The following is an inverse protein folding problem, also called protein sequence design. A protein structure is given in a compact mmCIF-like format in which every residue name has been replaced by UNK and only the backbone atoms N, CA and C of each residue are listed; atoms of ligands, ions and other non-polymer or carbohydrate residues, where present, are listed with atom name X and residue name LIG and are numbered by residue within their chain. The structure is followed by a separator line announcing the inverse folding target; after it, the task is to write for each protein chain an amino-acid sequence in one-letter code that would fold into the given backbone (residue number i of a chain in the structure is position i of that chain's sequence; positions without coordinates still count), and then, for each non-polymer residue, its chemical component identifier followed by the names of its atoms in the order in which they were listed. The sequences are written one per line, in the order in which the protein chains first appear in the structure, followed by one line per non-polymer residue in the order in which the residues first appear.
data_IF_257481905230
#
_entry.id   IF_257481905230
#
_cell.length_a   1.000
_cell.length_b   1.000
_cell.length_c   1.000
_cell.angle_alpha   90.00
_cell.angle_beta   90.00
_cell.angle_gamma   90.00
#
_symmetry.space_group_name_H-M   'P 1'
#
loop_
_entity.id
_entity.type
_entity.pdbx_description
1 polymer ?
#
# COMPACT_ATOMS: atom_id res chain seq x y z
N UNK A 1 -16.95 12.33 -23.72
CA UNK A 1 -18.29 12.05 -22.76
C UNK A 1 -17.59 11.05 -21.51
N UNK A 2 -16.39 11.45 -21.06
CA UNK A 2 -15.98 10.22 -20.34
C UNK A 2 -16.13 9.80 -18.96
N UNK A 3 -16.37 9.06 -18.86
CA UNK A 3 -17.17 7.97 -17.83
C UNK A 3 -16.00 7.12 -17.04
N UNK A 4 -14.94 7.74 -16.99
CA UNK A 4 -13.98 6.45 -16.13
C UNK A 4 -13.63 8.09 -14.89
N UNK A 5 -13.47 9.27 -15.02
CA UNK A 5 -12.83 10.30 -14.05
C UNK A 5 -13.57 10.36 -12.74
N UNK A 6 -15.03 9.90 -12.72
CA UNK A 6 -15.75 10.00 -11.22
C UNK A 6 -15.90 8.48 -10.32
N UNK A 7 -15.33 7.63 -10.74
CA UNK A 7 -15.32 6.78 -9.96
C UNK A 7 -13.64 6.40 -9.18
N UNK A 8 -12.69 7.22 -9.36
CA UNK A 8 -12.01 7.61 -8.75
C UNK A 8 -11.86 9.02 -7.52
N UNK A 9 -12.29 9.62 -8.31
CA UNK A 9 -12.75 10.86 -7.75
C UNK A 9 -13.32 10.25 -6.26
N UNK A 10 -14.34 9.77 -5.99
CA UNK A 10 -15.22 9.18 -4.94
C UNK A 10 -14.43 8.20 -4.15
N UNK A 11 -13.53 8.29 -3.75
CA UNK A 11 -12.95 8.24 -1.95
C UNK A 11 -13.03 6.95 -1.70
N UNK A 12 -11.85 6.28 -1.66
CA UNK A 12 -11.17 5.05 -1.19
C UNK A 12 -9.81 5.39 -0.78
N UNK A 13 -9.11 6.16 -0.07
CA UNK A 13 -7.94 6.12 0.74
C UNK A 13 -7.63 4.87 0.91
N UNK A 14 -6.37 4.08 0.78
CA UNK A 14 -5.84 2.78 1.21
C UNK A 14 -5.88 2.68 2.33
N UNK A 15 -6.82 1.84 3.20
CA UNK A 15 -6.31 1.76 5.12
C UNK A 15 -5.42 1.40 5.32
N UNK A 16 -4.53 1.80 6.51
CA UNK A 16 -3.47 1.08 7.07
C UNK A 16 -4.32 -0.39 7.27
N UNK A 17 -3.59 -1.58 7.05
CA UNK A 17 -4.51 -3.03 7.42
C UNK A 17 -4.07 -3.89 8.36
N UNK A 18 -5.02 -3.87 9.00
CA UNK A 18 -5.01 -4.71 10.47
C UNK A 18 -5.01 -6.10 9.17
N UNK A 19 -3.64 -7.09 9.99
CA UNK A 19 -4.13 -8.36 9.71
C UNK A 19 -4.06 -9.19 10.47
N UNK A 20 -5.47 -9.73 11.14
CA UNK A 20 -5.54 -10.85 11.83
C UNK A 20 -5.45 -12.34 11.34
N UNK A 21 -4.95 -12.95 11.70
CA UNK A 21 -4.84 -14.74 10.56
C UNK A 21 -5.12 -15.88 12.12
N UNK A 22 -6.51 -16.16 11.49
CA UNK A 22 -6.93 -17.26 12.74
C UNK A 22 -6.38 -18.24 12.95
N UNK A 23 -5.52 -18.38 14.30
CA UNK A 23 -5.51 -19.20 14.86
C UNK A 23 -5.49 -20.71 13.64
N UNK A 24 -6.69 -21.25 13.94
CA UNK A 24 -7.06 -22.77 13.22
C UNK A 24 -7.05 -22.14 11.77
N UNK A 25 -5.87 -21.46 11.00
CA UNK A 25 -5.23 -21.49 10.11
C UNK A 25 -3.68 -22.24 9.81
N UNK A 26 -3.22 -21.99 11.05
CA UNK A 26 -2.01 -22.59 11.77
C UNK A 26 -1.85 -24.29 11.47
N UNK A 27 -2.90 -24.77 12.03
CA UNK A 27 -3.50 -25.76 12.43
C UNK A 27 -3.46 -26.50 11.42
N UNK A 28 -4.04 -26.29 10.04
CA UNK A 28 -4.08 -26.80 8.87
C UNK A 28 -3.16 -28.02 8.13
N UNK A 29 -3.02 -29.16 8.28
CA UNK A 29 -1.82 -30.08 7.98
C UNK A 29 -1.46 -29.25 6.44
N UNK A 30 -2.23 -28.85 5.70
CA UNK A 30 -1.71 -28.35 4.40
C UNK A 30 -0.97 -27.11 4.22
N UNK A 31 -0.72 -26.00 5.48
CA UNK A 31 -0.22 -24.59 5.64
C UNK A 31 0.78 -25.06 6.73
N UNK A 32 0.99 -26.04 7.15
CA UNK A 32 1.52 -26.12 8.45
C UNK A 32 2.74 -25.49 8.66
N UNK A 33 3.17 -25.65 7.46
CA UNK A 33 5.21 -25.35 7.20
C UNK A 33 5.14 -23.83 6.89
N UNK A 34 3.90 -22.84 6.70
CA UNK A 34 4.04 -21.63 7.19
C UNK A 34 4.07 -20.94 8.71
N UNK A 35 4.60 -20.17 8.93
CA UNK A 35 4.37 -19.95 10.58
C UNK A 35 3.57 -18.39 10.35
N UNK A 36 2.81 -18.53 11.42
CA UNK A 36 2.50 -16.26 11.51
C UNK A 36 3.27 -15.24 11.05
N UNK A 37 4.33 -15.78 11.30
CA UNK A 37 5.21 -14.74 10.59
C UNK A 37 5.71 -14.51 9.05
N UNK A 38 5.55 -15.38 8.56
CA UNK A 38 5.44 -15.96 7.40
C UNK A 38 4.02 -15.55 6.51
N UNK A 39 3.04 -15.64 6.83
CA UNK A 39 1.42 -15.35 6.64
C UNK A 39 1.11 -13.68 6.28
N UNK A 40 1.82 -13.33 7.55
CA UNK A 40 1.89 -11.74 8.04
C UNK A 40 2.55 -10.93 7.03
N UNK A 41 3.53 -11.65 6.65
CA UNK A 41 4.26 -10.69 5.26
C UNK A 41 3.61 -10.47 4.12
N UNK A 42 3.63 -12.31 4.15
CA UNK A 42 2.57 -12.94 2.50
C UNK A 42 1.39 -11.54 2.34
N UNK A 43 0.58 -11.72 3.52
CA UNK A 43 -0.67 -10.88 3.48
C UNK A 43 -0.69 -9.41 3.27
N UNK A 44 0.36 -8.77 4.03
CA UNK A 44 1.20 -7.35 3.45
C UNK A 44 1.50 -6.83 2.40
N UNK A 45 2.37 -7.92 1.60
CA UNK A 45 2.49 -7.62 0.21
C UNK A 45 1.37 -7.49 -0.68
N UNK A 46 0.17 -8.74 -0.29
CA UNK A 46 -1.10 -8.85 -1.42
C UNK A 46 -2.15 -7.94 -1.29
N UNK A 47 -1.92 -7.57 0.36
CA UNK A 47 -3.00 -6.53 0.51
C UNK A 47 -2.71 -4.88 -0.07
N UNK A 48 -1.68 -4.95 -0.23
CA UNK A 48 -0.74 -3.82 -0.94
C UNK A 48 -0.96 -3.30 -2.30
N UNK A 49 -0.51 -4.93 -2.88
CA UNK A 49 -0.41 -5.03 -4.82
C UNK A 49 -1.93 -5.09 -4.98
N UNK A 50 -3.15 -5.75 -4.34
CA UNK A 50 -4.27 -5.42 -4.59
C UNK A 50 -4.93 -3.74 -4.26
N UNK A 51 -4.31 -3.56 -3.76
CA UNK A 51 -4.90 -2.03 -3.44
C UNK A 51 -3.93 -0.97 -4.44
N UNK A 52 -3.18 -1.22 -4.88
CA UNK A 52 -2.26 -0.46 -5.99
C UNK A 52 -2.48 -1.04 -7.29
N UNK A 53 -3.38 -1.69 -7.36
CA UNK A 53 -3.40 -2.52 -8.76
C UNK A 53 -2.44 -2.53 -9.40
N UNK A 54 -1.24 -3.16 -8.97
CA UNK A 54 -0.15 -2.62 -9.78
C UNK A 54 1.40 -3.76 -8.95
N UNK A 55 2.35 -4.00 -9.28
CA UNK A 55 3.89 -4.74 -8.79
C UNK A 55 4.05 -4.02 -7.61
N UNK A 56 4.00 -4.30 -6.45
CA UNK A 56 4.42 -3.48 -5.00
C UNK A 56 5.33 -4.27 -4.76
N UNK A 57 6.57 -3.35 -4.60
CA UNK A 57 7.80 -3.08 -4.08
C UNK A 57 8.41 -2.63 -2.77
N UNK A 58 8.26 -3.67 -1.94
CA UNK A 58 8.52 -3.20 -0.29
C UNK A 58 10.25 -3.08 0.00
N UNK A 59 10.48 -2.34 0.45
CA UNK A 59 11.71 -1.78 1.65
C UNK A 59 11.57 -3.38 2.57
N UNK A 60 12.85 -3.66 3.06
CA UNK A 60 13.19 -4.73 4.59
C UNK A 60 12.16 -3.72 5.10
N UNK A 61 13.08 -2.49 5.74
CA UNK A 61 12.48 -1.66 6.53
C UNK A 61 11.11 -1.28 6.66
N UNK A 62 10.03 -1.22 5.15
CA UNK A 62 8.65 -1.09 5.45
C UNK A 62 7.83 -2.38 5.61
N UNK A 63 8.25 -3.49 5.48
CA UNK A 63 7.54 -4.68 6.63
C UNK A 63 8.11 -4.43 8.02
N UNK A 64 9.10 -4.62 8.25
CA UNK A 64 9.18 -4.30 9.66
C UNK A 64 8.30 -3.14 10.25
N UNK A 65 8.45 -1.74 9.87
CA UNK A 65 7.61 -1.09 10.47
C UNK A 65 5.96 -1.43 10.09
N UNK A 66 5.76 -2.21 8.70
CA UNK A 66 4.02 -2.01 9.14
C UNK A 66 3.56 -3.52 9.75
N UNK A 67 4.61 -4.45 9.91
CA UNK A 67 4.09 -5.57 10.95
C UNK A 67 5.02 -5.17 12.53
N UNK A 68 5.66 -4.10 12.30
CA UNK A 68 5.36 -3.67 14.13
C UNK A 68 6.54 -4.83 14.93
N UNK A 69 7.26 -5.37 13.92
CA UNK A 69 8.03 -6.66 14.32
C UNK A 69 9.60 -6.33 15.03
N UNK A 70 9.82 -7.49 15.81
CA UNK A 70 11.52 -7.30 16.12
C UNK A 70 11.98 -8.01 14.58
N UNK A 71 13.62 -7.10 14.20
CA UNK A 71 13.98 -7.18 12.84
C UNK A 71 14.56 -8.75 12.61
N UNK A 72 14.99 -9.24 13.63
CA UNK A 72 15.39 -10.77 13.82
C UNK A 72 14.04 -11.63 12.75
N UNK A 73 12.56 -11.19 13.65
CA UNK A 73 11.84 -12.47 13.62
C UNK A 73 11.59 -11.71 11.80
N UNK A 74 11.20 -10.72 11.38
CA UNK A 74 11.28 -10.44 10.17
C UNK A 74 12.26 -10.54 8.90
N UNK A 75 13.52 -10.50 9.23
CA UNK A 75 14.43 -11.26 8.47
C UNK A 75 14.68 -12.94 8.52
N UNK A 76 14.07 -13.84 9.55
CA UNK A 76 14.28 -15.37 9.66
C UNK A 76 12.53 -15.42 8.44
N UNK A 77 11.56 -14.72 8.45
CA UNK A 77 10.28 -14.89 8.09
C UNK A 77 10.58 -14.54 6.51
N UNK A 78 10.80 -13.56 5.98
CA UNK A 78 11.21 -12.75 4.74
C UNK A 78 12.50 -13.84 4.27
N UNK A 79 13.47 -14.32 4.81
CA UNK A 79 14.16 -15.27 4.11
C UNK A 79 14.09 -16.72 3.64
N UNK A 80 12.97 -17.27 4.78
CA UNK A 80 12.22 -18.20 4.59
C UNK A 80 11.60 -18.26 3.31
N UNK A 81 10.74 -17.24 3.68
CA UNK A 81 9.61 -17.65 2.18
C UNK A 81 10.47 -16.88 1.28
N UNK A 82 11.77 -16.45 0.82
CA UNK A 82 12.84 -16.52 -0.25
C UNK A 82 12.99 -17.95 -0.31
N UNK A 83 13.43 -18.54 0.56
CA UNK A 83 13.77 -19.80 -0.16
C UNK A 83 12.38 -20.66 -0.30
N UNK A 84 11.59 -20.99 0.34
CA UNK A 84 10.03 -21.42 -0.35
C UNK A 84 9.59 -20.51 -1.46
N UNK A 85 10.84 -19.95 -1.79
CA UNK A 85 9.96 -18.90 -3.38
C UNK A 85 8.47 -18.57 -3.43
N UNK A 86 8.30 -18.00 -2.26
CA UNK A 86 6.92 -17.35 -1.92
C UNK A 86 7.01 -16.05 -2.42
N UNK A 87 8.15 -15.04 -2.06
CA UNK A 87 8.56 -14.08 -2.55
C UNK A 87 9.89 -13.99 -3.55
N UNK A 88 9.99 -12.91 -4.27
CA UNK A 88 11.09 -12.50 -4.86
C UNK A 88 11.72 -11.28 -4.30
N UNK A 89 13.05 -11.21 -4.93
CA UNK A 89 13.97 -10.03 -4.15
C UNK A 89 14.23 -9.34 -5.35
N UNK A 90 13.91 -7.89 -5.88
CA UNK A 90 14.45 -6.89 -6.74
C UNK A 90 15.66 -5.95 -5.86
N UNK A 91 16.67 -6.11 -6.60
CA UNK A 91 17.56 -5.37 -5.56
C UNK A 91 17.05 -5.08 -4.34
N UNK A 92 16.89 -3.85 -3.68
CA UNK A 92 16.51 -3.49 -2.01
C UNK A 92 15.26 -4.15 -2.08
N UNK A 93 14.13 -4.30 -2.44
CA UNK A 93 13.07 -4.70 -2.69
C UNK A 93 12.53 -6.11 -2.43
N UNK A 94 11.51 -6.34 -1.82
CA UNK A 94 10.75 -7.18 -1.84
C UNK A 94 9.13 -7.29 -2.45
N UNK A 95 8.34 -8.32 -3.38
CA UNK A 95 7.14 -8.98 -3.78
C UNK A 95 6.87 -10.16 -3.90
N UNK A 96 5.79 -10.40 -3.82
CA UNK A 96 5.29 -11.55 -4.16
C UNK A 96 5.43 -11.88 -5.70
N UNK A 97 6.24 -13.44 -5.00
CA UNK A 97 5.83 -14.31 -6.39
C UNK A 97 4.44 -14.62 -6.88
N UNK A 98 4.53 -15.64 -7.87
CA UNK A 98 3.09 -16.21 -8.80
C UNK A 98 3.11 -16.77 -7.95
N UNK A 99 4.18 -18.08 -7.39
CA UNK A 99 3.92 -19.36 -6.02
C UNK A 99 3.01 -18.40 -5.11
N UNK A 100 3.34 -17.83 -4.57
CA UNK A 100 3.00 -16.38 -2.83
C UNK A 100 1.97 -16.62 -3.53
N UNK A 101 1.40 -15.81 -4.43
CA UNK A 101 0.20 -15.54 -5.01
C UNK A 101 -1.20 -16.79 -4.94
N UNK A 102 -0.47 -17.52 -5.64
CA UNK A 102 -1.32 -19.01 -6.04
C UNK A 102 -1.68 -19.48 -4.64
N UNK A 103 -0.79 -19.82 -3.53
CA UNK A 103 -1.07 -20.10 -2.17
C UNK A 103 -1.92 -18.95 -1.38
N UNK A 104 -1.44 -17.84 -1.62
CA UNK A 104 -2.35 -16.54 -0.84
C UNK A 104 -3.61 -17.09 -1.17
N UNK A 105 -4.42 -17.13 -2.78
CA UNK A 105 -5.28 -17.54 -2.68
C UNK A 105 -5.55 -18.69 -2.70
N UNK A 106 -5.14 -19.83 -2.49
CA UNK A 106 -6.32 -20.84 -1.57
C UNK A 106 -6.18 -20.84 -0.45
N UNK A 107 -5.23 -20.31 0.86
CA UNK A 107 -5.28 -19.51 2.17
C UNK A 107 -6.50 -18.72 2.47
N UNK A 108 -6.82 -18.02 1.23
CA UNK A 108 -7.95 -17.20 1.79
C UNK A 108 -9.56 -17.49 1.16
N UNK A 109 -9.67 -18.96 0.36
CA UNK A 109 -10.64 -19.66 0.24
C UNK A 109 -11.03 -20.19 1.16
N UNK A 110 -9.81 -20.90 2.11
CA UNK A 110 -10.27 -21.46 3.53
C UNK A 110 -11.23 -20.38 4.55
N UNK A 111 -12.87 -20.51 4.07
CA UNK A 111 -14.12 -19.50 4.73
C UNK A 111 -13.36 -18.96 6.27
N UNK A 112 -13.22 -17.68 6.21
CA UNK A 112 -12.41 -17.21 7.56
C UNK A 112 -11.12 -16.93 8.28
N UNK A 113 -10.26 -17.72 7.55
CA UNK A 113 -8.99 -17.59 7.62
C UNK A 113 -8.66 -16.26 8.00
N UNK A 114 -9.43 -15.39 7.67
CA UNK A 114 -8.40 -13.66 7.79
C UNK A 114 -9.20 -12.63 7.97
N UNK A 115 -8.95 -11.83 8.79
CA UNK A 115 -10.06 -10.80 9.38
C UNK A 115 -9.02 -9.39 9.15
N UNK A 116 -9.37 -8.80 7.93
CA UNK A 116 -8.97 -7.74 7.24
C UNK A 116 -9.75 -6.19 7.95
N UNK A 117 -9.28 -5.35 8.31
CA UNK A 117 -9.72 -4.41 9.19
C UNK A 117 -9.16 -2.85 8.03
N UNK A 118 -9.57 -2.48 8.03
CA UNK A 118 -9.41 -0.98 8.24
C UNK A 118 -9.05 0.23 9.09
N UNK A 119 -7.86 0.13 9.12
CA UNK A 119 -7.61 0.95 10.30
C UNK A 119 -8.60 2.38 10.73
N UNK A 120 -8.70 3.13 9.82
CA UNK A 120 -9.12 4.47 10.09
C UNK A 120 -10.18 4.40 8.90
N UNK A 121 -11.82 5.21 8.99
CA UNK A 121 -12.65 5.50 8.48
C UNK A 121 -12.61 7.07 8.26
N UNK A 122 -11.38 7.72 8.63
CA UNK A 122 -11.22 9.07 8.02
C UNK A 122 -9.86 9.17 7.64
N UNK A 123 -9.46 10.22 6.61
CA UNK A 123 -8.34 10.65 5.80
C UNK A 123 -8.71 11.96 5.49
N UNK A 124 -7.18 12.10 5.14
CA UNK A 124 -7.10 13.55 4.71
C UNK A 124 -6.26 13.45 3.65
N UNK A 125 -6.54 14.50 2.42
CA UNK A 125 -6.99 13.84 0.75
C UNK A 125 -6.44 15.57 0.35
N UNK A 126 -5.33 15.74 -0.02
CA UNK A 126 -4.93 16.73 -1.08
C UNK A 126 -4.63 16.32 -2.38
N UNK A 127 -5.68 17.06 -3.42
CA UNK A 127 -5.87 16.73 -4.87
C UNK A 127 -5.36 17.77 -5.56
N UNK A 128 -4.08 17.58 -6.45
CA UNK A 128 -2.96 18.46 -7.39
C UNK A 128 -3.03 18.25 -8.41
N UNK A 129 -4.25 19.68 -9.11
CA UNK A 129 -4.07 18.93 -11.12
C UNK A 129 -2.40 20.08 -11.57
N UNK A 130 -2.44 19.95 -12.99
CA UNK A 130 -1.49 19.86 -13.49
C UNK A 130 -1.44 20.06 -15.00
N UNK A 131 -0.77 20.85 -15.67
CA UNK A 131 -1.45 21.10 -17.21
C UNK A 131 -0.60 20.53 -17.91
N UNK A 132 0.28 19.18 -17.90
CA UNK A 132 1.52 18.64 -18.72
C UNK A 132 1.79 17.53 -17.86
N UNK A 133 2.18 16.53 -18.57
CA UNK A 133 2.71 15.03 -18.16
C UNK A 133 4.06 14.94 -17.33
N UNK A 134 3.95 14.41 -16.53
CA UNK A 134 5.33 14.62 -15.93
C UNK A 134 5.86 13.29 -15.96
N UNK A 135 6.99 13.21 -16.12
CA UNK A 135 8.04 11.58 -16.14
C UNK A 135 8.12 11.27 -14.98
N UNK A 136 7.62 9.73 -14.94
CA UNK A 136 7.21 9.41 -13.38
C UNK A 136 8.78 8.67 -13.70
N UNK A 137 9.41 8.66 -13.89
CA UNK A 137 11.07 8.08 -13.51
C UNK A 137 11.94 9.41 -12.83
N UNK A 138 11.79 10.38 -13.08
CA UNK A 138 11.92 11.58 -12.34
C UNK A 138 11.51 11.67 -10.75
N UNK A 139 9.87 11.01 -10.48
CA UNK A 139 9.19 11.19 -9.32
C UNK A 139 9.99 9.80 -8.94
N UNK A 140 10.38 8.83 -9.76
CA UNK A 140 10.86 7.46 -8.95
C UNK A 140 12.51 7.79 -7.79
N UNK A 141 13.18 8.59 -9.23
CA UNK A 141 14.15 9.12 -8.32
C UNK A 141 14.76 9.92 -7.26
N UNK A 142 13.39 10.35 -7.65
CA UNK A 142 13.00 11.65 -6.35
C UNK A 142 12.67 11.35 -5.11
N UNK A 143 11.71 10.08 -4.90
CA UNK A 143 10.96 9.34 -4.01
C UNK A 143 11.22 8.28 -3.27
N UNK A 144 12.03 7.59 -4.09
CA UNK A 144 11.79 5.84 -3.92
C UNK A 144 13.22 6.16 -2.84
N UNK A 145 12.88 5.65 -1.68
CA UNK A 145 13.80 5.39 -0.75
C UNK A 145 13.99 6.61 0.05
N UNK A 146 13.60 7.50 -0.24
CA UNK A 146 13.48 8.74 0.76
C UNK A 146 12.55 9.17 1.67
N UNK A 147 13.55 10.28 3.26
CA UNK A 147 12.51 10.42 3.81
C UNK A 147 12.10 12.41 3.64
N UNK A 148 10.53 12.33 4.34
CA UNK A 148 10.37 13.87 4.26
C UNK A 148 10.00 14.34 5.84
N UNK A 149 11.04 15.21 6.49
CA UNK A 149 10.83 15.13 7.71
C UNK A 149 10.23 13.89 8.49
N UNK A 150 9.17 14.00 8.96
CA UNK A 150 8.54 12.51 10.01
C UNK A 150 8.14 11.01 9.11
N UNK A 151 7.92 11.29 8.17
CA UNK A 151 7.66 10.46 7.12
C UNK A 151 8.54 9.41 6.25
N UNK A 152 8.20 8.28 6.64
CA UNK A 152 9.86 6.92 6.38
C UNK A 152 9.40 5.93 5.39
N UNK A 153 10.39 6.24 4.14
CA UNK A 153 9.05 5.11 2.74
C UNK A 153 9.07 3.69 3.48
N UNK A 154 8.22 3.37 2.86
CA UNK A 154 7.90 1.68 3.57
C UNK A 154 7.98 1.21 1.27
N UNK A 155 7.11 1.67 0.72
CA UNK A 155 6.99 0.62 -0.33
C UNK A 155 6.55 1.49 -1.75
N UNK A 156 6.77 1.13 -2.73
CA UNK A 156 6.25 2.19 -4.78
C UNK A 156 5.51 1.07 -5.72
N UNK A 157 4.92 1.26 -6.23
CA UNK A 157 4.44 0.62 -7.21
C UNK A 157 5.29 1.12 -8.23
N UNK A 158 5.66 -0.38 -9.48
CA UNK A 158 6.01 -0.29 -10.88
C UNK A 158 4.83 -0.11 -11.74
N UNK A 159 4.51 0.49 -13.00
CA UNK A 159 3.58 -0.07 -13.75
C UNK A 159 3.02 1.85 -13.86
N UNK A 160 1.36 1.02 -14.39
CA UNK A 160 1.21 2.22 -15.57
C UNK A 160 0.30 3.30 -14.37
N UNK A 161 0.52 3.35 -12.89
CA UNK A 161 0.30 4.38 -11.82
C UNK A 161 1.75 3.97 -10.72
N UNK A 162 2.12 5.18 -10.44
CA UNK A 162 2.95 5.31 -9.78
C UNK A 162 2.91 5.65 -8.25
N UNK A 163 2.82 5.34 -7.71
CA UNK A 163 2.46 4.67 -6.41
C UNK A 163 3.31 4.87 -5.19
N UNK A 164 3.29 5.43 -4.18
CA UNK A 164 4.74 5.42 -3.27
C UNK A 164 3.71 5.69 -1.83
N UNK A 165 4.59 5.06 -0.65
CA UNK A 165 3.72 5.09 0.45
C UNK A 165 4.84 5.28 1.45
N UNK A 166 4.67 6.06 2.56
CA UNK A 166 5.40 6.53 3.62
C UNK A 166 4.81 6.07 5.01
N UNK A 167 5.33 5.83 6.33
CA UNK A 167 5.11 6.18 7.51
C UNK A 167 5.08 7.11 8.14
N UNK A 168 4.65 7.69 9.03
CA UNK A 168 4.83 8.75 10.05
C UNK A 168 5.47 7.80 11.39
N UNK A 169 6.91 8.72 11.42
CA UNK A 169 7.63 8.07 12.52
C UNK A 169 6.93 8.27 13.38
N UNK A 170 7.11 6.90 14.71
CA UNK A 170 6.49 6.34 15.81
C UNK A 170 5.01 6.84 15.86
N UNK A 171 4.12 6.43 14.81
CA UNK A 171 2.82 5.81 14.04
C UNK A 171 2.44 5.03 13.56
N UNK A 172 1.42 4.43 13.79
CA UNK A 172 0.86 3.78 12.39
C UNK A 172 -0.15 4.16 11.10
N UNK A 173 0.41 5.66 11.40
CA UNK A 173 -0.30 6.21 9.87
C UNK A 173 0.81 6.24 8.52
N UNK A 174 -0.26 6.06 7.60
CA UNK A 174 0.43 6.37 6.34
C UNK A 174 -0.44 7.33 5.38
N UNK A 175 1.26 7.76 4.76
CA UNK A 175 1.19 8.90 3.73
C UNK A 175 1.27 7.94 2.39
N UNK A 176 0.62 8.09 1.20
CA UNK A 176 0.73 8.00 -0.08
C UNK A 176 0.53 8.96 -0.71
N UNK A 177 1.55 8.78 -1.88
CA UNK A 177 1.05 9.73 -3.12
C UNK A 177 1.08 8.72 -4.25
N UNK A 178 -0.23 9.17 -5.02
CA UNK A 178 -0.72 8.53 -6.11
C UNK A 178 -0.51 9.57 -7.39
N UNK A 179 0.29 9.16 -8.61
CA UNK A 179 0.43 10.01 -9.42
C UNK A 179 0.09 9.75 -10.91
N UNK A 180 -0.88 10.32 -11.32
CA UNK A 180 -1.51 10.13 -13.13
C UNK A 180 -0.98 10.94 -13.74
N UNK A 181 -1.82 10.99 -14.77
CA UNK A 181 -1.24 11.71 -16.31
C UNK A 181 -1.41 13.37 -16.22
N UNK A 182 -2.46 14.06 -15.10
CA UNK A 182 -2.35 15.12 -15.06
C UNK A 182 -3.55 15.79 -13.75
N UNK A 183 -2.70 14.53 -12.73
CA UNK A 183 -2.98 15.04 -11.40
C UNK A 183 -2.39 13.86 -10.18
N UNK A 184 -2.65 14.60 -9.41
CA UNK A 184 -1.53 14.08 -8.10
C UNK A 184 -2.68 13.74 -6.72
N UNK A 185 -2.23 12.57 -6.02
CA UNK A 185 -3.56 12.76 -4.88
C UNK A 185 -2.57 12.02 -3.89
N UNK A 186 -2.17 12.93 -2.99
CA UNK A 186 -1.70 13.09 -1.46
C UNK A 186 -2.86 12.56 -0.73
N UNK A 187 -2.45 11.58 0.41
CA UNK A 187 -3.67 10.89 1.28
C UNK A 187 -2.64 10.70 2.41
N UNK A 188 -3.04 10.84 3.64
CA UNK A 188 -2.56 11.03 4.84
C UNK A 188 -3.75 9.85 5.90
N UNK A 189 -3.62 8.65 6.13
CA UNK A 189 -4.47 7.88 6.78
C UNK A 189 -4.01 7.58 8.23
N UNK A 190 -5.21 8.44 9.09
CA UNK A 190 -4.26 8.53 10.38
C UNK A 190 -4.35 7.14 11.51
N UNK A 191 -3.71 6.95 12.42
CA UNK A 191 -3.71 6.03 13.42
C UNK A 191 -5.14 5.80 13.78
N UNK A 192 -5.33 4.62 13.95
CA UNK A 192 -7.25 4.26 14.92
C UNK A 192 -6.90 4.51 15.93
N UNK A 193 -8.15 5.20 16.37
CA UNK A 193 -8.55 6.16 17.29
C UNK A 193 -7.59 7.31 17.35
N UNK A 194 -6.78 7.64 17.09
CA UNK A 194 -6.14 9.32 16.97
C UNK A 194 -7.27 10.13 16.50
N UNK A 195 -7.71 10.86 17.04
CA UNK A 195 -8.68 11.78 16.98
C UNK A 195 -8.02 13.41 16.72
N UNK A 196 -6.95 14.37 16.43
CA UNK A 196 -5.62 14.63 16.72
C UNK A 196 -5.78 15.16 15.19
N UNK A 197 -6.18 15.89 14.68
CA UNK A 197 -6.47 16.17 13.11
C UNK A 197 -5.34 17.28 12.91
N UNK A 198 -4.83 18.25 13.77
CA UNK A 198 -3.77 18.97 13.17
C UNK A 198 -2.04 18.71 12.91
N UNK A 199 -1.69 17.15 13.86
CA UNK A 199 -0.50 17.22 13.12
C UNK A 199 -0.45 16.40 11.98
N UNK A 200 -1.52 15.52 11.13
CA UNK A 200 -2.08 15.28 10.21
C UNK A 200 -2.42 16.06 9.11
N UNK A 201 -2.89 17.53 8.95
CA UNK A 201 -2.38 18.68 8.67
C UNK A 201 -0.92 19.20 8.38
N UNK A 202 -0.64 19.54 9.30
CA UNK A 202 0.89 19.39 9.20
C UNK A 202 1.94 18.58 8.32
N UNK A 203 1.43 17.52 8.54
CA UNK A 203 2.48 16.50 8.05
C UNK A 203 1.73 16.72 6.20
N UNK A 204 0.47 16.79 5.89
CA UNK A 204 0.02 16.80 4.98
C UNK A 204 0.94 18.10 4.12
N UNK A 205 0.62 18.89 4.68
CA UNK A 205 0.96 20.77 4.30
C UNK A 205 3.08 20.63 3.75
N UNK A 206 3.33 20.01 4.90
CA UNK A 206 5.12 19.62 4.59
C UNK A 206 5.07 18.84 3.46
N UNK A 207 4.46 17.52 2.89
CA UNK A 207 4.78 16.92 2.15
C UNK A 207 4.45 17.14 1.07
N UNK A 208 2.86 18.04 1.14
CA UNK A 208 2.57 18.94 -0.14
C UNK A 208 3.61 20.16 -1.21
N UNK A 209 3.81 20.86 0.11
CA UNK A 209 5.33 21.99 -0.25
C UNK A 209 6.33 21.09 -0.76
N UNK A 210 6.60 19.97 -0.01
CA UNK A 210 8.03 19.56 -0.78
C UNK A 210 7.90 19.18 -2.49
N UNK A 211 6.65 18.60 -2.72
CA UNK A 211 6.41 17.68 -4.09
C UNK A 211 5.83 18.97 -4.99
N UNK A 212 5.08 20.06 -4.45
CA UNK A 212 5.44 21.57 -5.20
C UNK A 212 6.26 21.89 -5.60
N UNK A 213 7.21 21.89 -4.67
CA UNK A 213 8.75 22.34 -4.87
C UNK A 213 9.22 21.67 -6.16
N UNK A 214 9.20 20.28 -6.03
CA UNK A 214 9.83 19.45 -7.19
C UNK A 214 9.00 19.58 -8.14
N UNK A 215 7.94 19.66 -8.58
CA UNK A 215 6.74 20.08 -9.53
C UNK A 215 7.64 21.17 -10.24
N UNK A 216 7.23 22.34 -9.62
CA UNK A 216 7.87 24.02 -10.02
C UNK A 216 9.70 23.76 -10.66
N UNK A 217 10.01 23.00 -10.18
CA UNK A 217 11.14 22.58 -10.88
C UNK A 217 11.61 21.95 -11.70
N UNK A 218 10.76 21.13 -12.21
CA UNK A 218 9.95 20.47 -13.53
C UNK A 218 9.60 21.14 -14.45
N UNK A 219 9.14 22.82 -14.12
CA UNK A 219 8.70 23.57 -14.86
C UNK A 219 6.74 23.24 -14.88
N UNK A 220 6.28 22.56 -14.15
CA UNK A 220 4.68 22.00 -14.20
C UNK A 220 4.47 23.35 -12.58
N UNK A 221 3.11 23.78 -13.35
CA UNK A 221 2.47 24.31 -12.30
C UNK A 221 1.57 23.80 -11.88
N UNK A 222 1.48 23.29 -10.67
CA UNK A 222 0.81 22.62 -9.83
C UNK A 222 -0.17 23.49 -9.35
N UNK A 223 -1.71 22.97 -9.68
CA UNK A 223 -2.92 24.11 -8.67
C UNK A 223 -3.74 23.01 -7.53
N UNK A 224 -3.55 23.22 -6.43
CA UNK A 224 -4.67 22.07 -5.44
C UNK A 224 -5.96 22.61 -5.79
N UNK A 225 -6.97 21.80 -6.23
CA UNK A 225 -8.40 21.24 -6.39
C UNK A 225 -8.92 21.06 -4.99
N UNK A 226 -8.86 20.48 -4.51
CA UNK A 226 -9.09 20.08 -2.77
C UNK A 226 -8.10 19.61 -1.96
N UNK A 227 -8.44 19.87 -0.73
CA UNK A 227 -7.72 19.76 0.10
C UNK A 227 -8.55 19.40 1.48
N UNK A 228 -8.53 18.34 1.98
CA UNK A 228 -9.83 18.19 3.48
C UNK A 228 -9.92 16.84 3.86
N UNK A 229 -10.39 16.50 5.28
CA UNK A 229 -10.60 15.25 5.90
C UNK A 229 -12.34 14.95 4.51
N UNK A 230 -11.97 13.26 4.69
CA UNK A 230 -12.99 12.88 3.56
C UNK A 230 -13.28 11.49 4.57
N UNK A 231 -14.14 10.83 4.80
CA UNK A 231 -14.85 9.46 5.16
C UNK A 231 -14.53 8.30 4.01
N UNK A 232 -14.14 7.16 4.25
CA UNK A 232 -13.42 6.22 3.81
C UNK A 232 -15.22 5.35 3.87
N UNK A 233 -15.88 5.52 2.82
CA UNK A 233 -17.54 4.83 2.22
C UNK A 233 -16.92 2.98 2.35
N UNK A 234 -15.93 2.43 2.46
CA UNK A 234 -15.82 1.44 1.96
C UNK A 234 -15.56 0.44 3.39
N UNK A 235 -16.89 -0.58 3.36
CA UNK A 235 -17.25 -1.27 4.48
C UNK A 235 -16.17 -2.34 4.50
N UNK A 236 -16.18 -3.44 5.86
CA UNK A 236 -14.96 -3.97 5.88
C UNK A 236 -15.51 -5.67 4.61
N UNK A 237 -16.70 -6.27 4.57
CA UNK A 237 -16.84 -7.00 3.55
C UNK A 237 -16.70 -6.77 2.14
N UNK A 238 -16.88 -5.51 1.91
CA UNK A 238 -16.46 -4.73 0.25
C UNK A 238 -15.00 -5.02 0.38
N UNK A 239 -13.99 -4.80 1.38
CA UNK A 239 -12.30 -5.50 1.42
C UNK A 239 -12.45 -6.07 1.33
N UNK A 240 -12.88 -7.45 1.94
CA UNK A 240 -12.61 -8.79 1.89
C UNK A 240 -13.08 -9.35 1.02
N UNK A 241 -14.05 -8.63 -0.29
CA UNK A 241 -14.55 -9.25 -1.70
C UNK A 241 -13.75 -8.79 -2.09
N UNK A 242 -12.95 -7.59 -2.29
CA UNK A 242 -12.04 -7.05 -2.96
C UNK A 242 -10.71 -7.79 -3.34
N UNK A 243 -10.36 -8.18 -1.82
CA UNK A 243 -8.63 -9.17 -1.71
C UNK A 243 -9.45 -10.57 -2.59
N UNK A 244 -10.74 -11.02 -2.63
CA UNK A 244 -11.23 -12.89 -2.78
C UNK A 244 -11.21 -12.34 -4.45
N UNK A 245 -11.75 -11.37 -4.90
CA UNK A 245 -11.60 -11.04 -6.33
C UNK A 245 -10.53 -11.06 -7.07
N UNK A 246 -9.08 -10.07 -6.21
CA UNK A 246 -8.21 -9.81 -6.91
C UNK A 246 -7.13 -11.07 -7.24
N UNK A 247 -7.24 -12.05 -6.01
CA UNK A 247 -6.95 -13.15 -6.00
C UNK A 247 -7.32 -14.05 -6.90
N UNK A 248 -8.07 -13.81 -7.32
CA UNK A 248 -9.25 -15.25 -7.99
C UNK A 248 -8.30 -14.65 -9.94
N UNK A 249 -8.57 -13.15 -9.93
CA UNK A 249 -8.17 -12.38 -11.24
C UNK A 249 -6.59 -12.41 -11.21
N UNK A 250 -5.97 -12.78 -10.41
CA UNK A 250 -4.15 -12.98 -10.32
C UNK A 250 -3.84 -13.95 -10.87
N UNK A 251 -5.12 -15.49 -10.72
CA UNK A 251 -5.08 -16.55 -11.00
C UNK A 251 -4.72 -16.96 -12.60
N UNK A 252 -6.00 -16.06 -13.22
CA UNK A 252 -6.37 -16.10 -14.83
C UNK A 252 -4.79 -15.65 -15.69
N UNK A 253 -3.94 -14.80 -15.22
CA UNK A 253 -2.59 -14.48 -15.39
C UNK A 253 -1.44 -15.71 -15.45
N UNK A 254 -2.22 -16.69 -14.75
CA UNK A 254 -1.02 -17.81 -13.90
C UNK A 254 -1.59 -19.40 -15.39
N UNK A 255 -2.50 -19.06 -16.08
CA UNK A 255 -3.28 -19.94 -17.04
C UNK A 255 -2.73 -19.74 -17.84
N UNK A 256 -2.19 -18.56 -18.34
CA UNK A 256 -1.59 -18.23 -19.56
C UNK A 256 -0.27 -17.92 -20.40
N UNK A 257 1.02 -18.46 -19.44
CA UNK A 257 2.19 -18.82 -19.56
C UNK A 257 2.50 -19.98 -19.46
#
# INVERSE_FOLDING_TARGET
MDIYTDAYRNGSAFPAVEINIRPSLLYTEEYSYLTRDELEVLFLLATTEMLAEGLTLFSFSGIKRQLGKHQQKITKAVNRLLTKELLYKNKNHYSLSQKGLAILSEIVKVQNAIDLHQSSTEFLQQIVVFDSNIPLDDFSSFLVGKWFGAFRYLSHTEGKNFIIRWQLVDSRSIASLEIYKNELILTIIPEKNDKQKLPYEQALDSLSQYITTFLKSLGVTPTTEYQGWRKSSVSKIEYQQKLLSWLNSAKSFLSEN
#
